data_IF_847518799522
#
_entry.id   IF_847518799522
#
_cell.length_a   1.000
_cell.length_b   1.000
_cell.length_c   1.000
_cell.angle_alpha   90.00
_cell.angle_beta   90.00
_cell.angle_gamma   90.00
#
_symmetry.space_group_name_H-M   'P 1'
#
loop_
_entity.id
_entity.type
_entity.pdbx_description
1 polymer ?
#
# COMPACT_ATOMS: atom_id res chain seq x y z
N UNK A 1 21.28 -13.89 39.14
CA UNK A 1 20.30 -14.39 37.93
C UNK A 1 20.97 -13.43 36.38
N UNK A 2 21.49 -13.52 36.13
CA UNK A 2 21.47 -13.15 34.23
C UNK A 2 20.40 -13.13 33.78
N UNK A 3 19.60 -12.26 33.13
CA UNK A 3 18.60 -12.42 32.48
C UNK A 3 19.25 -13.35 31.12
N UNK A 4 18.83 -14.11 30.91
CA UNK A 4 19.16 -14.65 29.67
C UNK A 4 18.59 -13.22 28.60
N UNK A 5 19.57 -12.70 27.75
CA UNK A 5 19.02 -11.69 26.54
C UNK A 5 18.52 -12.93 26.22
N UNK A 6 17.58 -12.01 25.25
CA UNK A 6 16.11 -12.61 24.60
C UNK A 6 18.00 -13.47 22.92
N UNK A 7 17.75 -14.32 22.83
CA UNK A 7 18.55 -14.72 21.48
C UNK A 7 18.36 -14.23 20.38
N UNK A 8 19.60 -13.15 19.53
CA UNK A 8 19.34 -12.19 18.61
C UNK A 8 18.72 -12.87 17.46
N UNK A 9 17.69 -12.29 16.64
CA UNK A 9 17.15 -12.90 15.85
C UNK A 9 17.66 -12.80 14.64
N UNK A 10 18.32 -13.98 13.63
CA UNK A 10 18.56 -13.51 12.40
C UNK A 10 17.92 -13.32 11.36
N UNK A 11 17.94 -12.23 10.81
CA UNK A 11 16.98 -12.16 9.23
C UNK A 11 17.85 -12.34 8.15
N UNK A 12 17.10 -12.99 7.34
CA UNK A 12 17.26 -12.59 5.75
C UNK A 12 16.93 -11.60 5.21
N UNK A 13 17.26 -10.54 4.30
CA UNK A 13 16.52 -10.22 3.08
C UNK A 13 17.24 -10.56 1.73
N UNK A 14 16.02 -11.12 1.08
CA UNK A 14 16.78 -11.57 -0.57
C UNK A 14 15.80 -10.89 -1.43
N UNK A 15 16.76 -10.21 -1.81
CA UNK A 15 15.73 -8.26 -2.51
C UNK A 15 16.40 -7.36 -1.60
N UNK A 16 16.82 -6.16 -2.17
CA UNK A 16 17.59 -5.28 -1.27
C UNK A 16 17.47 -3.56 -1.33
N UNK A 17 16.12 -3.72 -2.48
CA UNK A 17 15.70 -2.85 -3.19
C UNK A 17 14.75 -2.12 -1.77
N UNK A 18 14.29 -0.93 -2.41
CA UNK A 18 12.88 -0.32 -1.26
C UNK A 18 12.20 -1.11 -0.38
N UNK A 19 11.53 -2.14 -0.88
CA UNK A 19 11.10 -2.71 0.18
C UNK A 19 11.52 -3.18 1.08
N UNK A 20 12.62 -4.23 0.78
CA UNK A 20 13.91 -5.61 1.38
C UNK A 20 14.63 -4.40 2.20
N UNK A 21 15.25 -3.45 1.68
CA UNK A 21 15.59 -2.46 2.36
C UNK A 21 14.76 -1.24 3.49
N UNK A 22 13.77 -1.12 3.33
CA UNK A 22 12.59 -0.39 4.29
C UNK A 22 12.95 -1.91 5.56
N UNK A 23 12.28 -2.96 5.20
CA UNK A 23 12.29 -3.90 6.22
C UNK A 23 13.79 -4.19 6.90
N UNK A 24 14.85 -3.83 7.05
CA UNK A 24 16.40 -4.30 7.08
C UNK A 24 16.06 -2.88 8.34
N UNK A 25 15.92 -1.41 7.89
CA UNK A 25 15.76 -0.36 8.04
C UNK A 25 14.90 -0.51 9.81
N UNK A 26 13.65 -0.67 9.26
CA UNK A 26 12.87 -0.80 10.78
C UNK A 26 13.24 -1.93 11.68
N UNK A 27 13.85 -2.84 11.06
CA UNK A 27 13.61 -3.92 12.09
C UNK A 27 15.06 -3.81 13.01
N UNK A 28 16.36 -2.79 12.39
CA UNK A 28 17.39 -2.65 12.69
C UNK A 28 16.95 -1.28 13.84
N UNK A 29 15.86 -0.63 13.30
CA UNK A 29 15.61 0.86 14.06
C UNK A 29 14.40 0.71 15.28
N UNK A 30 13.61 0.03 15.51
CA UNK A 30 12.80 -0.85 16.29
C UNK A 30 12.61 -2.39 16.62
N UNK A 31 12.89 -3.15 16.71
CA UNK A 31 13.26 -4.53 16.86
C UNK A 31 14.83 -4.64 17.22
N UNK A 32 14.51 -4.55 18.62
CA UNK A 32 16.24 -5.14 19.64
C UNK A 32 16.40 -6.40 19.64
N UNK A 33 15.33 -7.00 18.90
CA UNK A 33 15.66 -9.06 19.07
C UNK A 33 16.73 -8.92 17.79
N UNK A 34 16.34 -8.01 16.78
CA UNK A 34 17.28 -8.60 15.59
C UNK A 34 18.37 -8.11 15.33
N UNK A 35 19.31 -8.98 15.98
CA UNK A 35 21.27 -9.00 15.47
C UNK A 35 21.66 -9.03 14.63
N UNK A 36 21.38 -9.81 13.72
CA UNK A 36 22.09 -9.62 12.45
C UNK A 36 21.17 -9.83 11.06
N UNK A 37 21.04 -9.03 10.33
CA UNK A 37 20.75 -8.99 9.14
C UNK A 37 21.70 -8.91 8.01
N UNK A 38 21.30 -9.81 7.18
CA UNK A 38 22.16 -10.86 5.78
C UNK A 38 20.80 -10.52 4.92
N UNK A 39 21.86 -9.39 3.94
CA UNK A 39 20.74 -8.78 2.37
C UNK A 39 21.76 -9.97 1.38
N UNK A 40 20.69 -10.43 0.53
CA UNK A 40 21.43 -10.82 -0.83
C UNK A 40 20.74 -10.49 -2.00
N UNK A 41 21.19 -9.16 -2.60
CA UNK A 41 20.85 -8.59 -4.47
C UNK A 41 21.58 -8.59 -5.72
N UNK A 42 21.37 -9.38 -6.41
CA UNK A 42 22.16 -9.91 -7.47
C UNK A 42 22.16 -8.75 -8.29
N UNK A 43 22.34 -7.44 -8.08
CA UNK A 43 22.31 -6.08 -8.89
C UNK A 43 23.55 -5.52 -8.40
N UNK A 44 24.56 -4.86 -9.30
CA UNK A 44 25.85 -4.58 -8.68
C UNK A 44 25.74 -3.43 -7.75
N UNK A 45 26.47 -4.04 -6.75
CA UNK A 45 26.47 -2.03 -5.68
C UNK A 45 25.14 -1.63 -4.96
N UNK A 46 24.35 -2.83 -4.68
CA UNK A 46 23.05 -2.52 -3.93
C UNK A 46 23.54 -3.14 -2.74
N UNK A 47 24.15 -4.11 -2.37
CA UNK A 47 24.54 -4.22 -1.81
C UNK A 47 25.51 -3.44 -0.38
N UNK A 48 26.36 -2.82 -1.61
CA UNK A 48 27.00 -1.53 -0.55
C UNK A 48 26.77 -0.67 -0.35
N UNK A 49 24.94 -0.67 -1.04
CA UNK A 49 25.25 1.41 -0.50
C UNK A 49 23.64 0.60 0.44
N UNK A 50 23.07 -0.97 0.84
CA UNK A 50 22.50 -1.30 2.00
C UNK A 50 23.19 -1.72 3.07
N UNK A 51 24.33 -1.82 3.24
CA UNK A 51 25.68 -1.98 4.23
C UNK A 51 25.69 -0.58 4.92
N UNK A 52 25.92 0.64 3.74
CA UNK A 52 26.07 2.01 4.21
C UNK A 52 25.17 2.60 4.70
N UNK A 53 23.66 2.29 3.93
CA UNK A 53 22.57 2.68 4.92
C UNK A 53 22.19 2.03 6.12
N UNK A 54 22.71 0.98 6.56
CA UNK A 54 22.61 0.21 7.28
C UNK A 54 21.46 -0.47 7.65
N UNK A 55 20.68 -0.62 6.09
CA UNK A 55 19.58 -1.67 6.11
C UNK A 55 19.82 -2.79 5.69
N UNK A 56 21.20 -3.29 5.77
CA UNK A 56 21.44 -4.62 6.44
C UNK A 56 23.34 -4.82 6.81
N UNK A 57 23.30 -5.71 7.67
CA UNK A 57 24.87 -5.64 9.10
C UNK A 57 25.65 -6.63 7.93
N UNK A 58 25.48 -7.70 7.18
CA UNK A 58 26.14 -8.53 5.87
C UNK A 58 25.82 -8.68 4.72
N UNK A 59 26.63 -8.58 3.89
CA UNK A 59 26.44 -8.82 2.18
C UNK A 59 26.06 -10.54 2.40
N UNK A 60 25.43 -11.09 1.76
CA UNK A 60 25.83 -12.93 1.90
C UNK A 60 26.34 -12.35 -0.23
N UNK A 61 26.86 -13.28 -0.11
CA UNK A 61 27.24 -14.31 -1.73
C UNK A 61 25.92 -15.11 -2.13
N UNK A 62 25.29 -15.79 -1.49
CA UNK A 62 24.07 -16.18 -2.39
C UNK A 62 22.95 -16.48 -1.37
N UNK A 63 21.75 -16.69 -2.21
CA UNK A 63 20.51 -16.94 -1.25
C UNK A 63 20.74 -18.22 -0.18
N UNK A 64 21.61 -19.63 -0.70
CA UNK A 64 21.95 -20.10 0.26
C UNK A 64 22.46 -19.14 1.91
N UNK A 65 23.92 -18.39 1.09
CA UNK A 65 24.55 -17.74 2.51
C UNK A 65 23.53 -17.02 3.49
N UNK A 66 22.83 -16.35 2.58
CA UNK A 66 21.75 -15.61 3.31
C UNK A 66 20.93 -16.15 4.18
N UNK A 67 20.58 -17.24 4.02
CA UNK A 67 19.05 -18.36 4.76
C UNK A 67 19.68 -19.06 5.83
N UNK A 68 21.04 -19.88 5.55
CA UNK A 68 21.52 -21.01 6.34
C UNK A 68 21.10 -20.78 7.91
N UNK A 69 21.40 -19.74 8.32
CA UNK A 69 21.32 -19.60 9.62
C UNK A 69 20.13 -18.30 10.43
N UNK A 70 19.28 -17.85 9.44
CA UNK A 70 18.38 -17.63 9.37
C UNK A 70 17.33 -18.07 10.14
N UNK A 71 17.01 -16.81 11.19
CA UNK A 71 15.46 -17.15 12.00
C UNK A 71 14.39 -16.65 11.29
N UNK A 72 14.13 -15.85 10.48
CA UNK A 72 13.25 -14.99 9.64
C UNK A 72 14.06 -14.60 8.48
N UNK A 73 13.17 -15.25 7.28
CA UNK A 73 13.81 -14.83 5.68
C UNK A 73 12.44 -14.11 5.28
N UNK A 74 13.20 -12.82 4.76
CA UNK A 74 12.16 -11.87 3.96
C UNK A 74 12.23 -11.63 2.62
N UNK A 75 11.43 -12.69 1.38
CA UNK A 75 11.82 -13.05 0.06
C UNK A 75 11.07 -11.11 -0.16
N UNK A 76 11.97 -10.32 -0.87
CA UNK A 76 11.55 -8.97 -1.60
C UNK A 76 12.07 -9.14 -2.72
N UNK A 77 12.33 -9.55 -3.18
CA UNK A 77 12.49 -9.81 -4.93
C UNK A 77 10.80 -9.67 -5.91
N UNK A 78 11.09 -9.39 -7.37
CA UNK A 78 10.21 -9.59 -8.12
C UNK A 78 9.19 -10.68 -8.17
N UNK A 79 7.42 -10.39 -8.35
CA UNK A 79 6.37 -11.43 -8.21
C UNK A 79 7.49 -12.45 -9.09
N UNK A 80 7.95 -12.62 -10.00
CA UNK A 80 8.10 -13.75 -11.12
C UNK A 80 9.10 -14.43 -10.32
N UNK A 81 10.23 -14.23 -9.65
CA UNK A 81 10.91 -15.19 -9.18
C UNK A 81 10.80 -15.68 -7.85
N UNK A 82 9.40 -15.23 -7.22
CA UNK A 82 9.62 -15.62 -5.71
C UNK A 82 9.88 -16.91 -5.56
N UNK A 83 8.72 -17.59 -5.96
CA UNK A 83 8.63 -19.16 -6.48
C UNK A 83 10.10 -20.10 -6.65
N UNK A 84 10.59 -19.49 -7.06
CA UNK A 84 12.47 -20.22 -7.12
C UNK A 84 13.21 -19.73 -5.92
N UNK A 85 13.07 -17.93 -5.75
CA UNK A 85 13.81 -18.20 -4.53
C UNK A 85 13.81 -18.43 -3.40
N UNK A 86 11.98 -18.79 -3.07
CA UNK A 86 11.62 -19.34 -1.87
C UNK A 86 12.24 -21.19 -1.76
N UNK A 87 11.89 -21.47 -3.07
CA UNK A 87 12.32 -22.78 -2.85
C UNK A 87 14.01 -23.11 -2.22
N UNK A 88 14.82 -21.86 -2.88
CA UNK A 88 16.22 -22.02 -2.73
C UNK A 88 16.41 -21.70 -0.97
N UNK A 89 15.72 -20.83 -0.40
CA UNK A 89 15.70 -20.71 0.76
C UNK A 89 15.62 -21.70 1.59
N UNK A 90 14.13 -22.27 1.30
CA UNK A 90 13.58 -23.07 2.28
C UNK A 90 14.65 -25.10 2.07
N UNK A 91 15.35 -25.14 0.96
CA UNK A 91 16.60 -25.85 0.80
C UNK A 91 17.65 -25.69 1.85
N UNK A 92 18.18 -24.11 2.52
CA UNK A 92 19.25 -23.76 3.33
C UNK A 92 19.13 -23.53 4.29
N UNK A 93 17.57 -22.94 4.55
CA UNK A 93 17.14 -22.45 5.92
C UNK A 93 16.91 -23.65 6.93
N UNK A 94 17.36 -23.43 8.07
CA UNK A 94 16.66 -24.57 9.39
C UNK A 94 15.68 -24.99 9.54
N UNK A 95 15.20 -25.97 10.36
CA UNK A 95 13.83 -26.40 10.24
C UNK A 95 12.92 -25.34 11.14
N UNK A 96 13.12 -24.17 11.91
CA UNK A 96 11.98 -23.54 12.60
C UNK A 96 12.49 -22.23 11.94
N UNK A 97 12.95 -21.86 10.96
CA UNK A 97 12.46 -20.56 9.95
C UNK A 97 11.22 -20.25 9.65
N UNK A 98 11.15 -19.14 9.93
CA UNK A 98 9.76 -18.53 9.16
C UNK A 98 10.28 -18.00 8.25
N UNK A 99 9.79 -18.41 6.81
CA UNK A 99 10.04 -17.47 5.61
C UNK A 99 8.74 -16.69 5.25
N UNK A 100 8.84 -15.78 4.77
CA UNK A 100 7.81 -14.48 4.37
C UNK A 100 8.47 -14.28 2.99
N UNK A 101 7.10 -13.35 2.32
CA UNK A 101 7.33 -12.62 0.69
C UNK A 101 6.69 -11.36 1.08
N UNK A 102 6.77 -10.53 0.34
CA UNK A 102 6.35 -8.95 0.50
C UNK A 102 5.65 -8.58 -1.23
N UNK A 103 5.60 -9.85 -2.21
CA UNK A 103 4.71 -9.64 -3.18
C UNK A 103 3.60 -9.25 -3.43
N UNK A 104 2.87 -8.91 -4.43
CA UNK A 104 1.67 -8.25 -4.51
C UNK A 104 0.73 -9.25 -4.90
N UNK A 105 1.05 -10.41 -5.09
CA UNK A 105 -0.39 -11.19 -5.41
C UNK A 105 0.42 -12.76 -4.57
N UNK A 106 -0.94 -13.36 -4.39
CA UNK A 106 -0.41 -14.41 -3.02
C UNK A 106 -0.98 -15.77 -3.75
N UNK A 107 -2.12 -16.38 -3.98
CA UNK A 107 -2.54 -17.50 -4.56
C UNK A 107 -1.33 -17.72 -5.46
N UNK A 108 -1.05 -17.92 -6.46
CA UNK A 108 0.20 -18.46 -7.06
C UNK A 108 1.73 -18.93 -6.29
N UNK A 109 1.72 -17.94 -5.38
CA UNK A 109 2.90 -18.15 -4.71
C UNK A 109 3.11 -19.25 -3.70
N UNK A 110 1.76 -19.25 -2.91
CA UNK A 110 1.78 -20.23 -1.49
C UNK A 110 1.09 -21.47 -2.11
N UNK A 111 0.57 -21.75 -3.61
CA UNK A 111 0.36 -22.85 -4.56
C UNK A 111 1.70 -23.35 -4.61
N UNK A 112 2.53 -22.57 -5.10
CA UNK A 112 3.84 -22.99 -5.37
C UNK A 112 4.81 -23.72 -4.72
N UNK A 113 4.72 -22.93 -3.10
CA UNK A 113 5.75 -23.15 -2.24
C UNK A 113 4.71 -24.62 -0.78
N UNK A 114 4.89 -25.41 -1.23
CA UNK A 114 4.21 -26.27 -0.17
C UNK A 114 4.92 -26.38 0.76
N UNK A 115 5.28 -25.77 1.43
CA UNK A 115 6.17 -26.18 3.10
C UNK A 115 5.47 -25.39 4.19
N UNK A 116 5.69 -25.97 5.47
CA UNK A 116 4.86 -25.08 6.42
C UNK A 116 5.39 -23.96 7.15
N UNK A 117 6.50 -23.70 6.74
CA UNK A 117 7.31 -22.61 7.39
C UNK A 117 7.27 -21.47 6.27
N UNK A 118 6.77 -21.57 5.19
CA UNK A 118 6.36 -19.91 4.41
C UNK A 118 5.11 -20.15 4.58
N UNK A 119 4.66 -18.47 4.89
CA UNK A 119 3.86 -17.88 5.11
C UNK A 119 3.86 -16.28 3.85
N UNK A 120 3.29 -16.48 3.27
CA UNK A 120 2.74 -15.34 2.03
C UNK A 120 2.68 -14.06 2.95
N UNK A 121 3.31 -13.22 2.45
CA UNK A 121 3.23 -11.84 2.93
C UNK A 121 3.06 -10.63 1.41
N UNK A 122 2.04 -9.53 2.20
CA UNK A 122 2.21 -7.96 1.39
C UNK A 122 1.87 -7.10 2.25
N UNK A 123 2.72 -6.04 2.16
CA UNK A 123 3.04 -4.90 2.55
C UNK A 123 1.86 -4.14 1.54
N UNK A 124 0.68 -3.49 2.39
CA UNK A 124 -0.06 -2.23 1.78
C UNK A 124 0.77 -1.04 1.65
N UNK A 125 2.15 -1.13 1.32
CA UNK A 125 3.02 -0.33 1.88
C UNK A 125 3.63 -0.29 0.65
N UNK A 126 4.24 1.13 -0.01
CA UNK A 126 5.16 1.08 -1.05
C UNK A 126 5.07 2.74 -1.77
N UNK A 127 6.35 2.87 -2.84
CA UNK A 127 6.04 4.44 -3.71
C UNK A 127 6.86 4.32 -4.46
N UNK A 128 6.62 5.46 -5.29
CA UNK A 128 6.99 5.24 -7.25
C UNK A 128 7.84 5.20 -7.71
N UNK A 129 8.92 5.36 -6.44
CA UNK A 129 10.62 4.88 -6.72
C UNK A 129 10.75 3.50 -6.28
N UNK A 130 12.21 3.38 -6.71
CA UNK A 130 12.41 1.90 -7.01
C UNK A 130 13.97 2.05 -6.18
N UNK A 131 15.01 0.77 -6.13
CA UNK A 131 16.02 0.87 -4.88
C UNK A 131 16.42 0.97 -3.83
N UNK A 132 17.57 0.67 -3.17
CA UNK A 132 18.04 0.91 -1.75
C UNK A 132 18.21 2.26 -1.17
N UNK A 133 18.08 3.04 -2.10
CA UNK A 133 18.68 4.58 -1.82
C UNK A 133 17.17 5.02 -1.81
N UNK A 134 16.00 4.91 -1.98
CA UNK A 134 14.87 4.78 -1.01
C UNK A 134 14.02 4.54 -0.15
N UNK A 135 15.05 3.32 0.30
CA UNK A 135 14.39 2.77 1.85
C UNK A 135 14.49 3.99 3.13
N UNK A 136 13.53 3.43 3.67
CA UNK A 136 13.25 4.00 4.82
C UNK A 136 12.27 3.13 5.47
N UNK A 137 12.77 3.22 7.48
CA UNK A 137 12.51 2.52 8.46
C UNK A 137 10.92 2.71 8.63
N UNK A 138 10.34 4.16 8.18
CA UNK A 138 9.04 4.54 8.59
C UNK A 138 8.07 3.96 7.26
N UNK A 139 8.51 3.38 6.21
CA UNK A 139 7.63 3.19 5.32
C UNK A 139 6.65 2.12 5.39
N UNK A 140 6.33 1.35 6.67
CA UNK A 140 5.13 0.25 6.93
C UNK A 140 4.36 1.09 8.12
N UNK A 141 4.55 2.00 8.47
CA UNK A 141 3.71 3.09 9.62
C UNK A 141 2.58 2.65 9.36
N UNK A 142 1.95 2.47 10.34
CA UNK A 142 0.23 2.39 9.90
C UNK A 142 -0.40 1.69 8.51
N UNK A 143 0.29 1.01 8.04
CA UNK A 143 -0.16 0.29 6.74
C UNK A 143 -0.33 -1.44 7.51
N UNK A 144 -1.49 -1.97 6.27
CA UNK A 144 -2.09 -2.79 6.36
C UNK A 144 -0.67 -4.19 5.55
N UNK A 145 -0.58 -4.94 6.59
CA UNK A 145 0.13 -5.83 6.25
C UNK A 145 -0.33 -7.22 6.26
N UNK A 146 -0.73 -7.65 5.13
CA UNK A 146 -1.59 -9.39 4.77
C UNK A 146 -0.37 -10.24 4.62
N UNK A 147 -1.15 -11.21 5.98
CA UNK A 147 -0.27 -12.35 5.76
C UNK A 147 -1.43 -13.95 5.26
N UNK A 148 -0.88 -14.58 4.45
CA UNK A 148 -1.85 -15.59 4.44
C UNK A 148 -0.97 -17.42 4.24
N UNK A 149 -1.28 -17.47 5.97
CA UNK A 149 -1.23 -18.63 6.35
C UNK A 149 -1.79 -19.90 5.57
N UNK A 150 -1.17 -20.67 5.27
CA UNK A 150 -2.01 -22.41 5.32
C UNK A 150 -2.61 -23.34 6.58
N UNK A 151 -3.70 -24.07 6.39
CA UNK A 151 -3.52 -24.85 7.04
C UNK A 151 -2.33 -25.88 7.50
N UNK A 152 -1.52 -26.21 6.98
CA UNK A 152 -0.20 -26.73 7.37
C UNK A 152 0.81 -25.70 7.81
N UNK A 153 0.34 -24.43 8.67
CA UNK A 153 1.35 -23.48 8.84
C UNK A 153 1.52 -23.40 10.39
N UNK A 154 2.81 -23.41 11.48
CA UNK A 154 2.72 -23.58 12.44
C UNK A 154 2.09 -22.20 13.39
N UNK A 155 1.23 -22.51 14.23
CA UNK A 155 0.61 -21.30 14.98
C UNK A 155 1.91 -20.39 15.55
N UNK A 156 3.04 -20.87 16.00
CA UNK A 156 4.29 -20.36 16.57
C UNK A 156 4.62 -19.55 15.50
N UNK A 157 4.72 -20.06 14.47
CA UNK A 157 5.38 -19.52 13.30
C UNK A 157 5.01 -17.66 12.72
N UNK A 158 3.31 -18.16 12.12
CA UNK A 158 2.38 -17.25 12.16
C UNK A 158 2.93 -16.11 13.27
N UNK A 159 2.79 -16.55 14.86
CA UNK A 159 2.91 -15.57 15.45
C UNK A 159 4.20 -14.41 15.71
N UNK A 160 5.75 -15.06 15.64
CA UNK A 160 6.21 -15.07 15.16
C UNK A 160 6.56 -13.49 14.16
N UNK A 161 5.91 -14.41 13.08
CA UNK A 161 5.54 -12.95 11.78
C UNK A 161 4.95 -12.51 11.95
N UNK A 162 3.65 -12.39 12.71
CA UNK A 162 2.94 -10.95 13.36
C UNK A 162 3.43 -10.01 14.33
N UNK A 163 4.22 -10.80 15.01
CA UNK A 163 5.17 -10.23 16.38
C UNK A 163 6.29 -9.06 15.30
N UNK A 164 7.34 -9.99 14.72
CA UNK A 164 7.61 -9.02 13.47
C UNK A 164 7.17 -7.78 12.49
N UNK A 165 6.39 -7.95 11.99
CA UNK A 165 5.62 -6.98 11.47
C UNK A 165 5.01 -5.81 11.86
N UNK A 166 4.72 -6.56 13.23
CA UNK A 166 4.15 -5.38 14.11
C UNK A 166 5.04 -4.45 14.95
N UNK A 167 6.40 -4.58 14.92
CA UNK A 167 7.76 -4.18 15.38
C UNK A 167 7.87 -3.02 14.44
N UNK A 168 7.99 -3.98 12.85
CA UNK A 168 8.32 -2.43 11.81
C UNK A 168 7.37 -1.58 11.64
N UNK A 169 6.26 -1.67 12.44
CA UNK A 169 5.08 -0.07 12.67
C UNK A 169 3.71 -0.91 11.76
N UNK A 170 3.98 -2.04 10.97
CA UNK A 170 3.19 -2.72 10.08
C UNK A 170 2.09 -2.89 10.72
N UNK A 171 0.46 -2.94 10.64
CA UNK A 171 -0.93 -3.85 10.97
C UNK A 171 -0.71 -5.28 10.72
N UNK A 172 -0.25 -6.55 11.27
CA UNK A 172 -0.47 -7.67 10.33
C UNK A 172 -1.59 -7.79 10.29
N UNK A 173 -2.45 -8.40 9.05
CA UNK A 173 -3.56 -8.90 8.87
C UNK A 173 -4.06 -10.38 8.27
N UNK A 174 -4.14 -11.71 8.63
CA UNK A 174 -4.71 -12.41 8.12
C UNK A 174 -5.63 -12.56 7.55
N UNK A 175 -5.59 -13.53 5.95
CA UNK A 175 -6.48 -14.67 5.46
C UNK A 175 -6.15 -14.81 4.36
N UNK A 176 -7.02 -15.73 3.74
CA UNK A 176 -6.32 -16.76 2.84
C UNK A 176 -6.17 -16.07 1.57
N UNK A 177 -5.21 -16.70 0.85
CA UNK A 177 -4.55 -16.52 -0.52
C UNK A 177 -5.30 -15.77 -1.35
N UNK A 178 -6.42 -16.66 -1.64
CA UNK A 178 -7.44 -16.68 -2.78
C UNK A 178 -8.40 -15.14 -2.34
N UNK A 179 -8.61 -15.10 -1.26
CA UNK A 179 -9.40 -14.12 -0.39
C UNK A 179 -8.54 -12.56 -0.76
N UNK A 180 -7.04 -12.71 -0.40
CA UNK A 180 -6.39 -11.39 -0.41
C UNK A 180 -6.21 -11.25 -2.25
N UNK A 181 -6.09 -12.15 -2.84
CA UNK A 181 -5.84 -11.89 -4.58
C UNK A 181 -7.39 -11.14 -5.28
N UNK A 182 -8.19 -11.61 -4.57
CA UNK A 182 -9.66 -11.15 -4.97
C UNK A 182 -9.86 -9.77 -4.65
N UNK A 183 -9.57 -9.55 -2.93
CA UNK A 183 -9.35 -8.47 -2.50
C UNK A 183 -8.30 -7.27 -3.66
N UNK A 184 -7.10 -7.63 -4.00
CA UNK A 184 -6.27 -6.39 -4.47
C UNK A 184 -6.31 -6.23 -6.29
N UNK A 185 -7.60 -7.29 -6.39
CA UNK A 185 -8.06 -7.33 -8.21
C UNK A 185 -9.25 -5.78 -8.03
N UNK A 186 -9.46 -5.70 -6.77
CA UNK A 186 -10.86 -5.28 -6.65
C UNK A 186 -10.19 -3.13 -6.33
N UNK A 187 -9.91 -3.42 -5.03
CA UNK A 187 -9.24 -1.98 -4.94
C UNK A 187 -7.69 -1.62 -5.16
N UNK A 188 -6.75 -2.60 -5.80
CA UNK A 188 -5.80 -2.35 -6.49
C UNK A 188 -5.45 -2.03 -7.42
N UNK A 189 -5.46 -3.63 -8.48
CA UNK A 189 -5.26 -3.73 -10.01
C UNK A 189 -6.03 -3.36 -10.60
N UNK A 190 -7.38 -3.53 -10.35
CA UNK A 190 -8.87 -2.69 -11.45
C UNK A 190 -8.34 -1.22 -11.83
N UNK A 191 -8.61 -0.51 -10.04
CA UNK A 191 -7.61 1.27 -10.48
C UNK A 191 -6.71 1.42 -11.21
N UNK A 192 -5.57 0.67 -11.62
CA UNK A 192 -4.81 0.75 -12.33
C UNK A 192 -4.96 0.53 -14.02
N UNK A 193 -5.46 -0.85 -14.18
CA UNK A 193 -5.69 -0.52 -15.29
C UNK A 193 -7.43 -0.16 -15.58
N UNK A 194 -8.07 0.62 -15.12
CA UNK A 194 -8.67 2.10 -15.09
C UNK A 194 -7.97 3.04 -15.51
N UNK A 195 -6.95 3.36 -14.46
CA UNK A 195 -6.16 4.40 -14.73
C UNK A 195 -5.51 4.81 -16.41
N UNK A 196 -5.15 3.58 -16.80
CA UNK A 196 -4.06 3.01 -17.79
C UNK A 196 -5.29 3.74 -19.15
N UNK A 197 -6.44 2.89 -19.15
CA UNK A 197 -7.65 2.87 -19.81
C UNK A 197 -8.11 4.19 -20.04
N UNK A 198 -8.34 5.00 -18.74
CA UNK A 198 -8.75 6.51 -19.42
C UNK A 198 -7.66 7.55 -19.72
N UNK A 199 -6.13 7.18 -19.48
CA UNK A 199 -5.32 7.85 -20.25
C UNK A 199 -5.53 8.14 -21.82
N UNK A 200 -5.39 6.32 -22.04
CA UNK A 200 -5.57 6.34 -23.56
C UNK A 200 -6.77 7.00 -24.23
N UNK A 201 -7.86 6.45 -23.58
CA UNK A 201 -9.15 7.01 -24.30
C UNK A 201 -8.95 8.92 -24.48
N UNK A 202 -8.17 9.18 -23.41
CA UNK A 202 -8.31 10.40 -23.07
C UNK A 202 -6.70 11.18 -24.20
N UNK A 203 -5.77 10.49 -24.76
CA UNK A 203 -4.98 10.59 -25.53
C UNK A 203 -5.31 10.51 -27.28
N UNK A 204 -6.40 9.62 -27.56
CA UNK A 204 -6.91 8.77 -28.73
C UNK A 204 -7.80 10.26 -28.97
N UNK A 205 -9.18 11.27 -28.21
CA UNK A 205 -9.95 11.94 -28.08
C UNK A 205 -9.36 12.82 -28.28
N UNK A 206 -8.42 13.31 -27.55
CA UNK A 206 -7.38 14.83 -27.64
C UNK A 206 -6.76 15.07 -29.13
N UNK A 207 -6.37 13.57 -29.66
CA UNK A 207 -5.08 13.77 -30.71
C UNK A 207 -3.91 14.04 -29.98
N UNK A 208 -3.35 12.53 -30.77
CA UNK A 208 -1.42 12.70 -29.89
C UNK A 208 -1.24 13.56 -30.85
N UNK A 209 -1.07 14.96 -30.67
CA UNK A 209 0.42 15.73 -30.65
C UNK A 209 -0.44 17.18 -31.03
N UNK A 210 -1.57 17.35 -31.75
CA UNK A 210 -2.12 18.53 -31.74
C UNK A 210 -1.95 19.88 -30.70
N UNK A 211 -1.25 19.63 -29.78
CA UNK A 211 -1.19 20.90 -28.37
C UNK A 211 -2.72 21.11 -28.05
N UNK A 212 -4.06 20.77 -27.96
CA UNK A 212 -5.35 20.50 -27.14
C UNK A 212 -4.82 19.44 -25.50
N UNK A 213 -3.58 19.21 -25.87
CA UNK A 213 -3.74 18.50 -24.18
C UNK A 213 -3.32 19.07 -23.12
N UNK A 214 -3.00 20.40 -23.16
CA UNK A 214 -3.07 21.08 -21.99
C UNK A 214 -3.98 21.50 -20.58
N UNK A 215 -5.08 20.87 -20.96
CA UNK A 215 -6.05 21.05 -20.05
C UNK A 215 -7.05 19.88 -19.71
N UNK A 216 -5.77 19.59 -18.16
CA UNK A 216 -6.55 18.35 -18.00
C UNK A 216 -6.77 18.98 -16.30
N UNK A 217 -8.15 18.30 -15.99
CA UNK A 217 -9.10 18.89 -14.52
C UNK A 217 -8.16 17.69 -13.48
N UNK A 218 -8.40 18.50 -12.19
CA UNK A 218 -7.99 17.81 -10.97
C UNK A 218 -8.74 16.75 -10.58
N UNK A 219 -9.95 15.91 -11.15
CA UNK A 219 -10.67 14.81 -11.42
C UNK A 219 -9.76 14.03 -12.25
N UNK A 220 -9.48 14.41 -13.42
CA UNK A 220 -8.98 13.19 -14.23
C UNK A 220 -7.65 13.25 -13.65
N UNK A 221 -6.49 14.17 -13.00
CA UNK A 221 -5.55 13.87 -12.76
C UNK A 221 -5.73 12.76 -11.43
N UNK A 222 -6.29 13.18 -10.43
CA UNK A 222 -6.52 12.25 -9.22
C UNK A 222 -6.55 10.78 -9.77
N UNK A 223 -7.84 10.37 -10.83
CA UNK A 223 -8.19 9.13 -11.59
C UNK A 223 -7.39 8.50 -12.29
N UNK A 224 -6.09 9.16 -12.81
CA UNK A 224 -4.94 8.84 -13.65
C UNK A 224 -3.41 8.57 -12.85
N UNK A 225 -3.27 8.83 -11.57
CA UNK A 225 -2.09 9.49 -10.80
C UNK A 225 -1.40 7.73 -10.90
N UNK A 226 -2.08 7.06 -10.86
CA UNK A 226 -1.37 5.56 -10.85
C UNK A 226 -0.75 5.04 -12.10
N UNK A 227 -1.31 5.91 -13.35
CA UNK A 227 -0.95 5.60 -14.64
C UNK A 227 0.67 5.40 -14.93
N UNK A 228 1.27 4.92 -15.93
CA UNK A 228 2.32 5.25 -16.16
C UNK A 228 3.12 4.53 -15.18
N UNK A 229 2.83 3.55 -14.24
CA UNK A 229 4.06 2.98 -13.48
C UNK A 229 4.43 1.75 -14.11
N UNK A 230 5.82 1.44 -12.98
CA UNK A 230 6.74 -0.04 -13.71
C UNK A 230 5.96 -0.72 -14.79
N UNK A 231 6.46 -0.95 -15.42
CA UNK A 231 5.32 -1.87 -16.50
C UNK A 231 5.58 -3.49 -16.69
N UNK A 232 7.08 -3.83 -15.81
CA UNK A 232 7.77 -4.92 -15.81
C UNK A 232 7.14 -5.29 -14.51
N UNK A 233 6.85 -4.54 -13.44
CA UNK A 233 5.72 -4.99 -12.07
C UNK A 233 4.74 -5.38 -12.54
N UNK A 234 4.03 -4.65 -13.04
CA UNK A 234 2.65 -4.67 -13.23
C UNK A 234 1.94 -5.53 -14.40
N UNK A 235 3.37 -5.83 -15.11
CA UNK A 235 2.42 -6.85 -16.04
C UNK A 235 2.82 -7.85 -15.42
N UNK A 236 3.65 -8.49 -14.50
CA UNK A 236 3.39 -9.56 -13.83
C UNK A 236 2.63 -9.43 -12.51
N UNK A 237 2.17 -8.51 -11.77
CA UNK A 237 0.88 -8.55 -10.70
C UNK A 237 -0.33 -8.90 -11.60
N UNK A 238 -0.63 -8.23 -13.04
CA UNK A 238 -1.73 -8.99 -13.81
C UNK A 238 -1.94 -10.29 -14.60
N UNK A 239 -0.92 -10.65 -14.82
CA UNK A 239 -0.53 -12.15 -14.97
C UNK A 239 -0.79 -13.02 -13.67
N UNK A 240 0.03 -12.49 -12.89
CA UNK A 240 -0.57 -13.79 -11.44
C UNK A 240 -1.40 -13.65 -10.98
N UNK A 241 -2.42 -12.42 -10.95
CA UNK A 241 -3.80 -12.16 -11.26
C UNK A 241 -4.83 -12.15 -11.39
N UNK A 242 -4.50 -12.65 -12.67
CA UNK A 242 -5.06 -12.50 -14.06
C UNK A 242 -7.22 -13.50 -13.54
N UNK A 243 -7.45 -14.08 -12.97
CA UNK A 243 -8.01 -14.97 -12.98
C UNK A 243 -9.52 -13.99 -11.77
N UNK A 244 -8.59 -13.03 -10.74
CA UNK A 244 -9.40 -12.48 -10.45
C UNK A 244 -9.53 -11.05 -11.07
N UNK A 245 -8.91 -10.41 -11.94
CA UNK A 245 -8.57 -9.52 -12.54
C UNK A 245 -9.86 -9.32 -13.35
N UNK A 246 -9.75 -10.06 -14.27
CA UNK A 246 -10.61 -10.10 -15.32
C UNK A 246 -12.02 -10.31 -15.41
N UNK A 247 -12.49 -11.03 -13.91
CA UNK A 247 -14.21 -10.79 -13.52
C UNK A 247 -14.03 -9.21 -12.88
N UNK A 248 -13.14 -8.95 -12.15
CA UNK A 248 -13.05 -7.53 -12.26
C UNK A 248 -13.58 -6.64 -13.10
N UNK A 249 -12.93 -6.58 -14.15
CA UNK A 249 -12.62 -5.82 -14.97
C UNK A 249 -14.12 -5.66 -15.95
N UNK A 250 -14.83 -7.43 -15.78
CA UNK A 250 -16.28 -7.41 -16.55
C UNK A 250 -17.19 -6.90 -15.75
N UNK A 251 -17.02 -6.92 -14.47
CA UNK A 251 -17.88 -5.93 -13.48
C UNK A 251 -17.78 -4.52 -13.80
N UNK A 252 -16.69 -3.62 -13.79
CA UNK A 252 -16.66 -2.68 -14.24
C UNK A 252 -17.68 -2.40 -15.46
N UNK A 253 -16.98 -3.23 -16.80
CA UNK A 253 -17.88 -2.96 -18.05
C UNK A 253 -19.63 -2.79 -17.80
N UNK A 254 -19.52 -3.93 -17.04
CA UNK A 254 -21.38 -4.11 -16.86
C UNK A 254 -22.23 -2.80 -15.84
N UNK A 255 -21.17 -2.42 -15.26
CA UNK A 255 -21.69 -0.78 -14.49
C UNK A 255 -21.49 0.31 -15.55
N UNK A 256 -20.58 0.53 -16.40
CA UNK A 256 -20.60 1.30 -17.40
C UNK A 256 -21.32 1.31 -18.32
N UNK A 257 -21.73 0.00 -18.68
CA UNK A 257 -22.95 -0.36 -19.88
C UNK A 257 -24.36 0.34 -18.72
N UNK A 258 -24.29 0.49 -17.76
CA UNK A 258 -25.56 0.64 -16.84
C UNK A 258 -25.58 2.29 -16.87
N UNK A 259 -24.74 3.12 -16.90
CA UNK A 259 -24.13 4.66 -16.73
C UNK A 259 -24.77 4.71 -18.78
N UNK A 260 -23.91 4.56 -19.36
CA UNK A 260 -24.30 4.41 -21.13
C UNK A 260 -26.00 4.46 -21.05
N UNK A 261 -26.38 3.07 -20.65
CA UNK A 261 -27.72 2.93 -21.02
C UNK A 261 -29.13 3.96 -20.29
N UNK A 262 -28.68 4.26 -19.25
CA UNK A 262 -29.42 5.87 -18.32
C UNK A 262 -29.10 6.88 -19.25
N UNK A 263 -28.16 7.16 -19.74
CA UNK A 263 -27.40 8.29 -20.83
C UNK A 263 -28.18 8.53 -21.90
N UNK A 264 -28.25 7.22 -22.77
CA UNK A 264 -28.86 7.26 -24.24
C UNK A 264 -30.51 7.73 -23.69
N UNK A 265 -31.28 6.71 -22.50
CA UNK A 265 -32.92 7.13 -22.53
C UNK A 265 -32.95 8.38 -22.10
N UNK A 266 -32.04 9.43 -21.34
CA UNK A 266 -31.48 11.01 -20.41
C UNK A 266 -32.25 10.37 -19.29
N UNK A 267 -32.59 9.39 -18.61
CA UNK A 267 -33.03 9.21 -17.50
C UNK A 267 -32.52 9.89 -16.37
N UNK A 268 -32.76 10.96 -16.07
CA UNK A 268 -32.38 11.57 -15.03
C UNK A 268 -32.35 11.06 -13.30
N UNK A 269 -33.08 10.01 -13.27
CA UNK A 269 -33.69 9.89 -11.93
C UNK A 269 -32.51 8.26 -11.99
N UNK A 270 -32.74 7.61 -12.73
CA UNK A 270 -31.74 6.73 -12.59
C UNK A 270 -30.32 6.44 -12.83
N UNK A 271 -29.57 7.75 -13.26
CA UNK A 271 -28.40 8.51 -13.46
C UNK A 271 -28.14 8.70 -11.69
N UNK A 272 -29.24 10.30 -11.14
CA UNK A 272 -29.57 10.01 -9.95
C UNK A 272 -28.97 8.91 -9.23
N UNK A 273 -29.61 7.86 -9.00
CA UNK A 273 -29.56 6.77 -8.16
C UNK A 273 -28.46 5.73 -8.45
N UNK A 274 -27.97 5.93 -9.66
CA UNK A 274 -26.06 5.50 -10.10
C UNK A 274 -25.26 5.79 -8.72
N UNK A 275 -25.01 7.43 -8.91
CA UNK A 275 -24.12 8.15 -8.51
C UNK A 275 -24.58 7.61 -6.79
N UNK A 276 -25.84 8.22 -6.31
CA UNK A 276 -26.01 8.01 -4.90
C UNK A 276 -25.86 6.29 -4.25
N UNK A 277 -26.04 5.23 -5.02
CA UNK A 277 -25.24 4.35 -4.34
C UNK A 277 -23.99 4.09 -4.13
N UNK A 278 -23.14 4.79 -5.22
CA UNK A 278 -21.59 5.24 -5.25
C UNK A 278 -21.18 5.68 -3.88
N UNK A 279 -21.92 7.13 -3.70
CA UNK A 279 -21.97 7.94 -2.87
C UNK A 279 -21.93 6.93 -1.81
N UNK A 280 -22.82 6.51 -0.96
CA UNK A 280 -22.82 5.42 0.08
C UNK A 280 -22.00 4.05 -0.23
N UNK A 281 -21.55 3.77 -1.26
CA UNK A 281 -20.81 2.69 -0.72
C UNK A 281 -19.40 3.19 -0.51
N UNK A 282 -19.17 4.20 -1.23
CA UNK A 282 -17.75 4.78 -1.08
C UNK A 282 -17.82 5.42 0.71
N UNK A 283 -18.61 5.87 1.13
CA UNK A 283 -18.82 6.24 2.64
C UNK A 283 -18.37 5.02 3.36
N UNK A 284 -19.17 4.16 3.44
CA UNK A 284 -18.74 2.50 4.07
C UNK A 284 -17.82 1.82 3.73
N UNK A 285 -17.22 2.01 2.67
CA UNK A 285 -15.62 1.74 2.18
C UNK A 285 -14.84 2.06 2.89
N UNK A 286 -14.41 3.72 3.16
CA UNK A 286 -14.34 4.40 3.84
C UNK A 286 -14.03 4.44 5.22
N UNK A 287 -15.52 3.86 5.99
CA UNK A 287 -15.72 3.70 7.23
C UNK A 287 -14.90 2.52 7.65
N UNK A 288 -15.18 1.07 6.93
CA UNK A 288 -14.40 0.08 7.20
C UNK A 288 -12.84 0.37 7.36
N UNK A 289 -12.56 0.92 6.59
CA UNK A 289 -10.72 1.27 6.53
C UNK A 289 -9.97 1.98 7.72
N UNK A 290 -11.13 2.70 8.32
CA UNK A 290 -10.99 3.49 9.86
C UNK A 290 -11.53 2.68 10.88
N UNK A 291 -10.81 1.93 11.29
CA UNK A 291 -10.64 0.72 12.77
C UNK A 291 -11.21 2.13 13.57
N UNK A 292 -12.30 2.51 14.06
CA UNK A 292 -12.83 3.06 15.15
C UNK A 292 -13.61 4.05 15.04
N UNK A 293 -15.16 4.02 13.87
CA UNK A 293 -16.08 5.21 13.84
C UNK A 293 -16.22 5.76 12.69
N UNK A 294 -17.39 6.45 12.71
CA UNK A 294 -17.78 7.19 11.53
C UNK A 294 -16.76 8.30 11.19
N UNK A 295 -16.66 8.37 9.59
CA UNK A 295 -15.77 9.50 9.78
C UNK A 295 -16.65 10.82 8.57
N UNK A 296 -16.30 11.51 9.19
CA UNK A 296 -17.02 12.88 8.53
C UNK A 296 -15.50 13.82 7.74
N UNK A 297 -16.31 13.98 6.56
CA UNK A 297 -15.85 14.65 5.54
C UNK A 297 -16.02 16.59 6.42
N UNK A 298 -14.90 16.89 6.12
CA UNK A 298 -15.26 18.91 6.08
C UNK A 298 -14.55 19.18 5.10
N UNK A 299 -15.19 20.48 4.40
CA UNK A 299 -14.89 21.07 3.45
C UNK A 299 -14.41 22.33 3.90
N UNK A 300 -13.26 22.82 3.15
CA UNK A 300 -12.59 23.58 4.42
C UNK A 300 -12.10 24.45 3.00
N UNK A 301 -12.16 26.09 2.86
CA UNK A 301 -12.23 26.80 1.63
C UNK A 301 -10.86 28.25 2.22
N UNK A 302 -9.66 27.80 1.08
CA UNK A 302 -8.37 28.44 1.96
C UNK A 302 -7.91 29.43 1.12
N UNK A 303 -7.22 30.45 1.01
CA UNK A 303 -6.36 30.93 0.23
C UNK A 303 -5.14 29.81 -0.19
N UNK A 304 -4.79 29.85 -1.16
CA UNK A 304 -3.44 28.69 -1.88
C UNK A 304 -1.91 30.08 -1.49
N UNK A 305 -1.97 29.60 0.23
CA UNK A 305 -0.61 30.14 0.47
C UNK A 305 0.34 29.26 1.37
N UNK A 306 1.61 29.82 1.66
CA UNK A 306 2.04 28.70 2.77
C UNK A 306 1.59 29.07 3.98
N UNK A 307 2.10 27.84 4.33
CA UNK A 307 1.78 27.58 5.59
C UNK A 307 0.06 27.69 6.25
N UNK A 308 -0.65 27.87 5.48
CA UNK A 308 -2.20 27.56 5.63
C UNK A 308 -2.64 26.10 6.20
N UNK A 309 -2.48 25.09 5.47
CA UNK A 309 -2.36 23.61 5.57
C UNK A 309 -1.70 23.32 7.02
N UNK A 310 -0.39 24.05 6.95
CA UNK A 310 0.22 23.80 8.53
C UNK A 310 -0.41 24.33 9.66
N UNK A 311 -1.29 25.29 9.76
CA UNK A 311 -1.77 25.90 10.45
C UNK A 311 -3.03 25.04 11.40
N UNK A 312 -3.70 24.76 10.17
CA UNK A 312 -4.76 23.93 10.25
C UNK A 312 -4.94 22.37 10.96
N UNK A 313 -3.95 21.70 10.32
CA UNK A 313 -3.24 20.88 11.01
C UNK A 313 -2.65 20.45 12.17
N UNK A 314 -2.32 21.37 12.71
CA UNK A 314 -1.51 21.89 13.95
C UNK A 314 -2.26 22.31 14.83
N UNK A 315 -3.45 23.17 14.35
CA UNK A 315 -4.34 23.48 15.44
C UNK A 315 -5.20 21.99 15.75
N UNK A 316 -5.55 21.77 14.71
CA UNK A 316 -6.14 20.24 15.14
C UNK A 316 -5.66 19.01 16.17
N UNK A 317 -4.40 18.60 15.47
CA UNK A 317 -3.51 17.81 16.50
C UNK A 317 -3.39 18.04 17.64
N UNK A 318 -3.16 19.60 17.82
CA UNK A 318 -2.69 19.90 19.36
C UNK A 318 -3.85 19.70 20.43
N UNK A 319 -5.45 19.82 19.68
CA UNK A 319 -6.80 19.48 20.41
C UNK A 319 -6.90 17.78 20.53
N UNK A 320 -5.67 17.21 19.76
CA UNK A 320 -6.29 15.76 19.85
C UNK A 320 -7.05 15.46 18.88
N UNK A 321 -7.48 15.99 17.73
CA UNK A 321 -8.27 15.67 16.45
C UNK A 321 -7.01 15.22 15.75
N UNK A 322 -7.76 13.97 15.34
CA UNK A 322 -7.10 13.27 14.05
C UNK A 322 -7.27 13.32 13.06
N UNK A 323 -6.60 13.82 11.97
CA UNK A 323 -6.86 13.62 10.40
C UNK A 323 -6.53 12.65 9.94
N UNK A 324 -7.39 11.40 9.25
CA UNK A 324 -7.69 10.37 8.82
C UNK A 324 -7.02 10.39 7.43
N UNK A 325 -7.47 11.65 6.90
CA UNK A 325 -7.15 11.91 5.20
C UNK A 325 -7.55 13.11 4.66
N UNK A 326 -7.02 13.69 3.73
CA UNK A 326 -6.74 15.05 3.43
C UNK A 326 -6.94 14.80 1.69
N UNK A 327 -7.24 15.67 1.08
CA UNK A 327 -7.25 16.14 -0.51
C UNK A 327 -7.09 17.70 -0.52
N UNK A 328 -6.70 18.03 -1.71
CA UNK A 328 -6.18 19.38 -1.49
C UNK A 328 -6.92 19.87 -3.17
N UNK A 329 -7.28 20.80 -3.06
CA UNK A 329 -8.42 20.97 -4.69
C UNK A 329 -8.26 22.84 -5.03
N UNK A 330 -6.78 22.60 -5.65
CA UNK A 330 -6.77 24.05 -5.62
C UNK A 330 -7.39 24.89 -6.85
N UNK A 331 -8.20 25.90 -6.57
CA UNK A 331 -9.09 26.43 -7.82
C UNK A 331 -8.25 26.79 -9.37
N UNK A 332 -8.78 27.31 -10.23
CA UNK A 332 -7.94 27.60 -11.36
C UNK A 332 -7.37 28.64 -11.11
N UNK A 333 -7.62 29.51 -10.21
CA UNK A 333 -6.80 30.58 -10.76
C UNK A 333 -5.66 30.58 -9.77
N UNK A 334 -5.51 29.59 -8.85
CA UNK A 334 -4.31 29.08 -8.04
C UNK A 334 -4.23 29.92 -7.10
N UNK A 335 -4.84 31.11 -6.60
CA UNK A 335 -5.05 31.90 -5.47
C UNK A 335 -5.86 31.05 -4.38
N UNK A 336 -6.41 30.32 -4.78
CA UNK A 336 -7.43 29.78 -3.48
C UNK A 336 -7.31 28.32 -3.82
N UNK A 337 -8.23 27.57 -2.54
CA UNK A 337 -8.53 26.16 -3.24
C UNK A 337 -9.22 25.73 -1.78
N UNK A 338 -9.53 24.54 -1.97
CA UNK A 338 -10.32 23.40 -1.24
C UNK A 338 -9.69 22.65 -0.50
N UNK A 339 -9.80 21.97 0.89
CA UNK A 339 -8.93 21.16 1.13
C UNK A 339 -10.10 20.11 1.97
N UNK A 340 -10.52 19.11 1.59
CA UNK A 340 -11.12 18.28 2.07
C UNK A 340 -10.41 17.30 3.10
N UNK A 341 -11.04 16.81 4.60
CA UNK A 341 -10.52 16.75 5.81
C UNK A 341 -11.35 15.77 6.01
N UNK A 342 -10.89 14.22 6.52
CA UNK A 342 -12.02 13.55 6.96
C UNK A 342 -11.11 13.26 8.50
N UNK A 343 -12.04 13.25 9.18
CA UNK A 343 -11.63 13.17 10.48
C UNK A 343 -12.33 12.12 11.47
N UNK A 344 -12.17 11.12 12.40
CA UNK A 344 -12.60 10.14 12.80
C UNK A 344 -13.71 10.40 14.18
N UNK A 345 -15.12 10.47 13.73
CA UNK A 345 -15.95 10.61 15.23
C UNK A 345 -16.76 11.84 14.76
N UNK A 346 -18.08 11.88 15.36
CA UNK A 346 -18.68 13.13 14.75
C UNK A 346 -18.42 14.14 16.15
N UNK A 347 -17.88 13.37 16.93
CA UNK A 347 -16.98 14.43 17.95
C UNK A 347 -16.18 15.41 17.85
N UNK A 348 -15.15 14.72 17.45
CA UNK A 348 -13.90 15.62 16.47
C UNK A 348 -14.14 16.35 15.39
N UNK A 349 -15.24 15.51 14.69
CA UNK A 349 -15.33 16.30 13.44
C UNK A 349 -16.32 17.47 14.37
N UNK A 350 -17.26 18.00 14.61
CA UNK A 350 -17.32 18.97 15.49
C UNK A 350 -16.55 19.93 16.25
N UNK A 351 -15.69 19.19 16.35
CA UNK A 351 -14.26 20.03 17.46
C UNK A 351 -13.72 20.54 16.28
N UNK A 352 -13.26 19.91 15.36
CA UNK A 352 -12.55 20.22 13.71
C UNK A 352 -13.14 21.42 13.37
N UNK A 353 -14.65 21.31 13.08
CA UNK A 353 -15.05 22.46 12.42
C UNK A 353 -15.00 23.53 13.03
N UNK A 354 -15.29 23.90 14.38
CA UNK A 354 -14.97 24.81 15.44
C UNK A 354 -13.73 25.70 15.40
N UNK A 355 -12.43 24.33 15.80
CA UNK A 355 -11.18 24.62 15.57
C UNK A 355 -10.70 25.60 13.99
N UNK A 356 -11.16 25.02 12.71
CA UNK A 356 -11.00 25.62 12.28
C UNK A 356 -11.70 26.92 11.65
N UNK A 357 -12.79 27.45 11.51
CA UNK A 357 -13.81 28.03 11.94
C UNK A 357 -13.18 29.46 12.68
N UNK A 358 -12.46 29.00 13.92
CA UNK A 358 -11.29 29.92 14.86
C UNK A 358 -10.55 30.71 14.23
N UNK A 359 -9.68 29.53 13.45
CA UNK A 359 -8.59 29.81 12.46
C UNK A 359 -8.95 31.34 11.46
N UNK A 360 -10.64 31.73 11.20
CA UNK A 360 -10.99 32.32 10.29
C UNK A 360 -11.11 31.39 8.44
N UNK A 361 -11.16 30.32 8.69
CA UNK A 361 -11.18 29.73 7.35
C UNK A 361 -13.26 28.85 7.45
N UNK A 362 -13.55 29.56 6.01
CA UNK A 362 -14.97 28.69 6.40
C UNK A 362 -14.99 26.97 5.95
N UNK A 363 -15.36 26.50 6.81
CA UNK A 363 -15.88 25.20 6.80
C UNK A 363 -17.18 24.79 6.64
N UNK A 364 -17.42 23.58 6.03
CA UNK A 364 -18.83 22.82 5.84
C UNK A 364 -18.35 20.76 5.61
N UNK A 365 -19.67 20.56 6.80
CA UNK A 365 -19.68 18.80 6.65
C UNK A 365 -20.39 18.79 5.37
N UNK A 366 -19.52 17.94 4.62
CA UNK A 366 -19.84 17.24 3.15
C UNK A 366 -20.92 16.42 3.27
#
# INVERSE_FOLDING_TARGET
MREERPTDTRLALIGVGLIGGSVGLAARDRDDSVGEIAGFDPTPGVLDEALRLGAITRAATSIEDAAANADLVVLASPVGTLAENARAVLAAAGPQAVITDVGSTKRQIVAAVDDPRFIGGHPIAGAETSGVEHARADLFDDSTWFLTPTESTPGTGLQRLMRFVGALGARPHALDAEAHDRLLADISHLPHVMANALVTQAADSLGRGDGSAGVVGPSFRDATRVAGANTSIWRDIYLSNHDALVPAIDGVIARLNEFRDALEKRDGVEIARLNDVALADRQQLLERELTGGEVAELRVSVPNQPGVLANITLALGKEGVNIVDMALYPAADMRSGAISLWVGGDEAAAKAEQLIAELGFPVARA
#
